data_IF_362872095625
#
_entry.id   IF_362872095625
#
_cell.length_a   1.000
_cell.length_b   1.000
_cell.length_c   1.000
_cell.angle_alpha   90.00
_cell.angle_beta   90.00
_cell.angle_gamma   90.00
#
_symmetry.space_group_name_H-M   'P 1'
#
loop_
_entity.id
_entity.type
_entity.pdbx_description
1 polymer ?
#
# COMPACT_ATOMS: atom_id res chain seq x y z
N UNK A 1 7.21 -13.41 7.68
CA UNK A 1 7.56 -13.31 7.30
C UNK A 1 7.25 -13.55 6.51
N UNK A 2 6.98 -13.93 6.73
CA UNK A 2 7.03 -14.46 5.97
C UNK A 2 7.33 -14.59 4.94
N UNK A 3 7.05 -15.12 5.15
CA UNK A 3 7.56 -15.91 4.22
C UNK A 3 7.63 -16.05 3.84
N UNK A 4 7.84 -16.11 3.86
CA UNK A 4 8.22 -16.52 3.02
C UNK A 4 8.95 -16.92 2.67
N UNK A 5 8.96 -17.40 2.54
CA UNK A 5 9.55 -17.55 2.51
C UNK A 5 10.10 -17.87 2.26
N UNK A 6 10.28 -18.43 2.10
CA UNK A 6 10.05 -18.76 1.64
C UNK A 6 10.67 -18.96 0.88
N UNK A 7 11.08 -19.21 0.83
CA UNK A 7 11.02 -19.69 0.12
C UNK A 7 11.24 -20.07 -0.03
N UNK A 8 11.12 -20.21 -0.13
CA UNK A 8 11.71 -20.29 -0.79
C UNK A 8 11.78 -21.09 -2.07
N UNK A 9 11.56 -20.94 -1.65
CA UNK A 9 12.16 -21.26 -3.03
C UNK A 9 12.87 -21.47 -3.73
N UNK A 10 12.84 -21.50 -3.98
CA UNK A 10 14.04 -21.04 -4.99
C UNK A 10 14.11 -21.72 -5.68
N UNK A 11 14.53 -22.01 -5.95
CA UNK A 11 14.67 -21.72 -6.14
C UNK A 11 15.41 -21.97 -7.50
N UNK A 12 15.21 -22.24 -7.49
CA UNK A 12 16.04 -22.98 -8.17
C UNK A 12 16.05 -22.69 -9.59
N UNK A 13 15.83 -22.89 -10.06
CA UNK A 13 15.08 -23.08 -11.28
C UNK A 13 15.50 -22.12 -12.11
N UNK A 14 16.24 -21.55 -11.96
CA UNK A 14 16.24 -20.60 -12.56
C UNK A 14 16.91 -20.49 -13.29
N UNK A 15 16.96 -20.54 -13.70
CA UNK A 15 17.40 -20.15 -14.48
C UNK A 15 19.04 -19.53 -15.03
N UNK A 16 19.53 -20.82 -15.70
CA UNK A 16 20.18 -20.10 -16.43
C UNK A 16 19.66 -19.19 -17.55
N UNK A 17 19.16 -19.73 -18.33
CA UNK A 17 18.68 -18.92 -19.53
C UNK A 17 17.74 -17.56 -19.38
N UNK A 18 17.98 -17.45 -17.71
CA UNK A 18 17.18 -16.10 -17.71
C UNK A 18 18.49 -15.05 -17.71
N UNK A 19 19.73 -15.28 -17.45
CA UNK A 19 20.72 -14.60 -17.52
C UNK A 19 21.05 -13.54 -18.91
N UNK A 20 20.58 -14.57 -20.12
CA UNK A 20 20.98 -13.85 -21.38
C UNK A 20 19.70 -13.01 -21.37
N UNK A 21 18.21 -13.02 -20.76
CA UNK A 21 17.55 -12.10 -21.06
C UNK A 21 17.31 -10.84 -19.80
N UNK A 22 18.21 -10.76 -19.02
CA UNK A 22 18.87 -10.05 -17.79
C UNK A 22 18.60 -8.36 -18.60
N UNK A 23 18.15 -7.67 -18.19
CA UNK A 23 18.83 -6.28 -18.21
C UNK A 23 19.75 -5.97 -18.10
N UNK A 24 20.67 -5.03 -18.68
CA UNK A 24 22.04 -4.19 -18.39
C UNK A 24 21.67 -3.63 -17.06
N UNK A 25 22.34 -3.22 -16.00
CA UNK A 25 21.62 -3.03 -14.80
C UNK A 25 21.99 -1.13 -14.47
N UNK A 26 20.67 -0.36 -14.92
CA UNK A 26 20.54 1.00 -14.71
C UNK A 26 19.90 1.62 -13.41
N UNK A 27 20.46 1.63 -12.45
CA UNK A 27 20.28 2.12 -11.10
C UNK A 27 19.19 3.86 -11.55
N UNK A 28 19.26 4.22 -12.85
CA UNK A 28 18.42 5.48 -12.72
C UNK A 28 17.16 5.29 -12.45
N UNK A 29 16.25 4.11 -12.81
CA UNK A 29 15.27 4.20 -12.92
C UNK A 29 14.54 3.65 -11.38
N UNK A 30 15.10 2.86 -10.80
CA UNK A 30 15.05 2.24 -9.68
C UNK A 30 15.49 3.50 -8.64
N UNK A 31 16.14 4.64 -8.55
CA UNK A 31 16.59 5.53 -7.69
C UNK A 31 14.92 5.84 -7.71
N UNK A 32 14.86 6.34 -8.97
CA UNK A 32 13.76 7.87 -9.50
C UNK A 32 12.25 6.87 -8.52
N UNK A 33 12.16 5.20 -8.70
CA UNK A 33 11.24 4.61 -8.08
C UNK A 33 11.01 5.18 -6.36
N UNK A 34 12.27 4.93 -6.08
CA UNK A 34 12.46 5.06 -4.20
C UNK A 34 12.22 7.24 -4.29
N UNK A 35 12.37 7.62 -5.63
CA UNK A 35 12.24 9.27 -4.70
C UNK A 35 10.82 9.33 -5.17
N UNK A 36 9.90 8.83 -5.68
CA UNK A 36 8.60 8.82 -6.02
C UNK A 36 7.77 8.21 -4.52
N UNK A 37 8.36 7.15 -4.31
CA UNK A 37 8.11 6.09 -2.85
C UNK A 37 7.49 7.11 -1.86
N UNK A 38 8.79 8.29 -1.78
CA UNK A 38 8.67 8.91 -0.69
C UNK A 38 7.45 10.08 -0.52
N UNK A 39 6.65 10.19 -1.73
CA UNK A 39 5.28 10.26 -1.57
C UNK A 39 4.41 9.62 -1.24
N UNK A 40 4.42 8.58 -1.38
CA UNK A 40 3.18 7.34 -0.72
C UNK A 40 3.80 7.68 0.83
N UNK A 41 5.24 7.31 0.80
CA UNK A 41 5.17 6.96 2.35
C UNK A 41 4.97 8.38 3.20
N UNK A 42 4.66 9.84 3.12
CA UNK A 42 4.25 11.10 3.26
C UNK A 42 2.84 10.32 3.25
N UNK A 43 1.75 10.35 2.71
CA UNK A 43 0.37 9.94 2.11
C UNK A 43 0.43 9.00 3.67
N UNK A 44 1.13 7.63 3.23
CA UNK A 44 0.67 6.82 4.44
C UNK A 44 0.92 6.96 5.81
N UNK A 45 2.15 8.24 6.08
CA UNK A 45 2.11 8.74 7.56
C UNK A 45 1.08 9.42 7.60
N UNK A 46 0.68 10.94 6.78
CA UNK A 46 -0.49 11.38 6.81
C UNK A 46 -1.67 10.58 7.26
N UNK A 47 -2.01 9.81 6.43
CA UNK A 47 -3.03 8.81 6.74
C UNK A 47 -3.45 8.68 8.27
N UNK A 48 -1.93 7.90 8.58
CA UNK A 48 -1.81 6.77 10.04
C UNK A 48 -2.06 7.64 10.92
N UNK A 49 -1.46 8.87 10.58
CA UNK A 49 -1.61 9.91 12.06
C UNK A 49 -2.81 10.49 12.41
N UNK A 50 -3.60 10.89 11.48
CA UNK A 50 -4.78 11.04 11.09
C UNK A 50 -5.66 9.94 12.18
N UNK A 51 -5.61 8.76 11.47
CA UNK A 51 -6.84 7.89 11.90
C UNK A 51 -6.27 7.52 13.65
N UNK A 52 -4.48 7.81 13.89
CA UNK A 52 -4.43 7.62 15.58
C UNK A 52 -4.71 8.40 16.69
N UNK A 53 -5.05 9.78 15.98
CA UNK A 53 -5.26 10.62 16.71
C UNK A 53 -6.47 11.57 17.10
N UNK A 54 -7.32 10.63 16.13
CA UNK A 54 -8.75 11.43 16.48
C UNK A 54 -9.81 10.01 15.96
N UNK A 55 -10.68 9.97 17.37
CA UNK A 55 -11.45 8.89 17.60
C UNK A 55 -12.93 8.69 16.74
N UNK A 56 -12.84 9.80 16.85
CA UNK A 56 -14.24 10.32 15.66
C UNK A 56 -13.88 9.85 14.39
N UNK A 57 -12.26 10.28 13.26
CA UNK A 57 -12.25 9.94 12.25
C UNK A 57 -12.41 8.04 12.21
N UNK A 58 -11.86 7.85 13.11
CA UNK A 58 -11.62 6.31 13.03
C UNK A 58 -12.60 5.57 13.17
N UNK A 59 -13.80 6.01 14.21
CA UNK A 59 -15.18 5.78 14.35
C UNK A 59 -15.55 5.80 12.95
N UNK A 60 -15.40 6.78 12.20
CA UNK A 60 -16.59 7.37 11.29
C UNK A 60 -16.27 6.18 9.89
N UNK A 61 -15.03 5.89 9.99
CA UNK A 61 -14.44 5.10 8.36
C UNK A 61 -14.69 3.21 8.85
N UNK A 62 -14.86 2.72 10.21
CA UNK A 62 -15.43 1.63 10.65
C UNK A 62 -16.56 1.89 10.79
N UNK A 63 -17.31 2.75 10.87
CA UNK A 63 -19.06 2.81 10.48
C UNK A 63 -19.08 2.48 8.73
N UNK A 64 -18.54 3.37 8.01
CA UNK A 64 -18.47 3.39 6.84
C UNK A 64 -18.48 1.74 6.08
N UNK A 65 -17.13 1.70 6.75
CA UNK A 65 -16.63 -0.04 6.29
C UNK A 65 -17.61 -0.72 6.71
N UNK A 66 -18.41 -0.65 7.64
CA UNK A 66 -19.51 -1.88 8.39
C UNK A 66 -20.59 -1.70 7.22
N UNK A 67 -20.78 -0.56 6.53
CA UNK A 67 -21.95 -0.79 5.44
C UNK A 67 -21.70 -0.54 4.33
N UNK A 68 -20.44 -0.89 3.81
CA UNK A 68 -19.63 -1.36 2.93
C UNK A 68 -19.48 -0.14 2.01
N UNK A 69 -19.58 1.05 2.47
CA UNK A 69 -19.80 2.50 2.12
C UNK A 69 -18.63 2.92 1.55
N UNK A 70 -17.96 1.96 0.90
CA UNK A 70 -16.18 2.43 0.14
C UNK A 70 -16.91 4.27 -0.60
N UNK A 71 -17.40 4.45 -1.04
CA UNK A 71 -17.67 6.45 -1.64
C UNK A 71 -17.10 6.93 -0.09
N UNK A 72 -17.80 6.95 0.39
CA UNK A 72 -17.86 7.53 2.55
C UNK A 72 -16.21 7.43 3.02
N UNK A 73 -15.68 5.98 3.23
CA UNK A 73 -14.51 6.03 3.36
C UNK A 73 -13.32 6.61 2.38
N UNK A 74 -13.52 6.13 0.93
CA UNK A 74 -12.65 7.37 0.14
C UNK A 74 -12.76 9.22 0.58
N UNK A 75 -13.98 9.06 0.96
CA UNK A 75 -14.13 10.82 0.96
C UNK A 75 -13.28 11.24 2.40
N UNK A 76 -13.18 10.04 3.35
CA UNK A 76 -13.08 10.69 4.43
C UNK A 76 -11.55 10.90 4.25
N UNK A 77 -10.71 9.56 3.64
CA UNK A 77 -9.57 9.27 3.74
C UNK A 77 -8.72 10.29 2.57
N UNK A 78 -9.39 10.66 1.91
CA UNK A 78 -8.95 11.68 0.38
C UNK A 78 -8.21 12.68 0.84
N UNK A 79 -8.48 13.38 2.07
CA UNK A 79 -7.76 14.52 2.87
C UNK A 79 -6.68 14.61 2.66
N UNK A 80 -6.55 13.36 3.10
CA UNK A 80 -4.62 13.15 3.96
C UNK A 80 -4.40 12.46 2.32
N UNK A 81 -4.40 12.06 1.73
CA UNK A 81 -3.81 11.48 0.40
C UNK A 81 -3.24 12.03 -0.54
N UNK A 82 -2.76 12.97 -0.66
CA UNK A 82 -2.19 13.90 -1.83
C UNK A 82 -1.41 13.96 -2.87
N UNK A 83 -0.42 13.14 -2.41
CA UNK A 83 0.73 12.76 -3.58
C UNK A 83 0.97 11.32 -4.43
N UNK A 84 -0.59 10.56 -4.30
CA UNK A 84 -0.79 9.35 -4.65
C UNK A 84 -2.58 9.20 -5.37
N UNK A 85 -2.55 8.04 -6.01
CA UNK A 85 -4.20 7.45 -5.68
C UNK A 85 -3.99 6.47 -4.85
N UNK A 86 -5.29 6.18 -4.75
CA UNK A 86 -5.26 5.15 -3.42
C UNK A 86 -6.33 3.93 -4.20
N UNK A 87 -6.48 2.92 -3.58
CA UNK A 87 -7.44 1.80 -3.39
C UNK A 87 -7.70 1.63 -2.31
N UNK A 88 -9.18 1.56 -2.60
CA UNK A 88 -9.68 0.49 -0.40
C UNK A 88 -10.05 -0.83 -0.53
N UNK A 89 -9.74 -1.99 0.27
CA UNK A 89 -10.29 -2.81 0.46
C UNK A 89 -11.13 -3.15 1.75
N UNK A 90 -12.34 -4.07 1.83
CA UNK A 90 -12.32 -4.11 3.47
C UNK A 90 -12.34 -5.25 3.78
N UNK A 91 -12.23 -6.01 4.94
CA UNK A 91 -12.04 -7.28 5.64
C UNK A 91 -13.22 -6.78 6.82
N UNK A 92 -13.68 -8.22 7.36
CA UNK A 92 -14.24 -8.30 7.87
C UNK A 92 -12.86 -7.59 9.43
N UNK A 93 -12.21 -8.00 9.62
CA UNK A 93 -10.97 -7.59 10.49
C UNK A 93 -9.93 -6.67 9.95
N UNK A 94 -10.50 -5.50 8.88
CA UNK A 94 -9.58 -4.36 9.14
C UNK A 94 -10.16 -3.87 7.42
N UNK A 95 -8.84 -3.13 7.22
CA UNK A 95 -8.63 -2.22 6.06
C UNK A 95 -7.76 -1.90 5.53
N UNK A 96 -7.50 -2.31 3.62
CA UNK A 96 -6.92 -2.34 3.30
C UNK A 96 -6.51 -1.22 2.60
N UNK A 97 -5.48 -0.70 2.83
CA UNK A 97 -5.62 0.88 1.36
C UNK A 97 -4.05 0.63 0.68
N UNK A 98 -4.52 0.65 -0.96
CA UNK A 98 -3.69 0.05 -1.64
C UNK A 98 -3.12 1.70 -1.86
N UNK A 99 -1.97 2.03 -1.63
CA UNK A 99 -1.23 3.52 -2.86
C UNK A 99 -0.61 3.17 -3.75
N UNK A 100 -0.97 3.92 -4.67
CA UNK A 100 -0.10 3.96 -6.00
C UNK A 100 0.09 5.46 -6.49
N UNK A 101 1.42 5.37 -7.08
CA UNK A 101 1.82 6.80 -7.48
C UNK A 101 1.07 6.91 -8.66
N UNK A 102 1.19 8.34 -8.69
CA UNK A 102 0.33 9.43 -9.42
C UNK A 102 -0.01 8.71 -11.43
N UNK A 103 1.16 8.32 -11.80
CA UNK A 103 1.49 7.48 -13.24
C UNK A 103 0.98 6.01 -13.34
N UNK A 104 0.89 5.70 -11.78
CA UNK A 104 0.88 4.02 -11.75
C UNK A 104 1.74 3.47 -12.54
N UNK A 105 3.20 3.55 -12.40
CA UNK A 105 3.98 2.97 -13.11
C UNK A 105 5.42 2.22 -12.17
N UNK A 106 5.14 3.41 -11.41
CA UNK A 106 6.71 2.20 -10.30
C UNK A 106 6.14 1.96 -8.78
N UNK A 107 5.17 2.26 -8.56
CA UNK A 107 5.19 2.40 -7.30
C UNK A 107 4.09 1.99 -6.33
N UNK A 108 4.22 1.31 -5.50
CA UNK A 108 2.51 0.80 -4.70
C UNK A 108 3.30 0.50 -3.13
N UNK A 109 2.46 1.19 -2.45
CA UNK A 109 2.34 0.86 -0.98
C UNK A 109 1.26 0.68 -0.16
N UNK A 110 0.75 -0.96 0.08
CA UNK A 110 -0.36 -1.72 0.69
C UNK A 110 -0.06 -1.38 2.10
N UNK A 111 -1.03 -0.87 2.81
CA UNK A 111 -1.57 -0.58 4.30
C UNK A 111 -2.45 -1.51 4.67
N UNK A 112 -2.07 -2.31 5.85
CA UNK A 112 -3.20 -2.88 6.38
C UNK A 112 -3.55 -2.87 7.82
N UNK A 113 -4.83 -2.28 8.19
CA UNK A 113 -5.15 -1.77 9.62
C UNK A 113 -6.27 -2.81 9.77
N UNK A 114 -5.62 -3.38 11.24
CA UNK A 114 -6.97 -4.18 11.86
C UNK A 114 -7.19 -3.09 12.77
N UNK A 115 -8.84 -4.02 12.96
CA UNK A 115 -9.62 -3.06 14.03
C UNK A 115 -10.08 -3.77 14.76
N UNK A 116 -10.27 -5.30 14.40
CA UNK A 116 -10.48 -6.33 15.55
C UNK A 116 -10.04 -6.38 16.69
N UNK A 117 -10.20 -7.12 17.79
CA UNK A 117 -9.30 -7.66 18.28
C UNK A 117 -8.68 -8.67 18.43
N UNK A 118 -7.26 -9.04 18.70
CA UNK A 118 -6.75 -10.01 18.68
C UNK A 118 -6.58 -10.56 19.80
#
# INVERSE_FOLDING_TARGET
MYYYPYTYQPYTYAPLYRFQSLPTVRPNQFKNSAQTMKGLLKDAESMTEAIHSSNELASSIMQAAQKSDKVQVRRLLQVYIKNSNFDLHFTPDGLIVMLVDLSRRCCQLQLSFLWGEL
#
